data_IF_435555496621
#
_entry.id   IF_435555496621
#
_cell.length_a   1.000
_cell.length_b   1.000
_cell.length_c   1.000
_cell.angle_alpha   90.00
_cell.angle_beta   90.00
_cell.angle_gamma   90.00
#
_symmetry.space_group_name_H-M   'P 1'
#
loop_
_entity.id
_entity.type
_entity.pdbx_description
1 polymer ?
#
# COMPACT_ATOMS: atom_id res chain seq x y z
N UNK A 1 -10.09 59.48 -7.49
CA UNK A 1 -9.28 58.16 -8.02
C UNK A 1 -8.41 58.21 -6.67
N UNK A 2 -8.39 56.98 -6.30
CA UNK A 2 -7.42 56.16 -5.69
C UNK A 2 -7.77 55.57 -4.86
N UNK A 3 -8.06 54.14 -5.13
CA UNK A 3 -8.52 52.96 -4.59
C UNK A 3 -7.34 52.19 -4.85
N UNK A 4 -6.29 52.47 -3.65
CA UNK A 4 -4.84 51.52 -3.95
C UNK A 4 -5.17 50.03 -3.00
N UNK A 5 -5.81 48.75 -3.75
CA UNK A 5 -5.81 47.88 -3.44
C UNK A 5 -4.23 47.43 -3.02
N UNK A 6 -4.46 47.34 -1.50
CA UNK A 6 -2.68 47.02 -0.99
C UNK A 6 -3.13 46.03 -0.86
N UNK A 7 -2.19 44.91 -2.13
CA UNK A 7 -1.57 43.49 -2.00
C UNK A 7 -0.64 43.29 -1.26
N UNK A 8 -0.67 43.12 -0.68
CA UNK A 8 0.56 42.77 0.54
C UNK A 8 1.74 41.55 0.25
N UNK A 9 2.64 41.56 -0.75
CA UNK A 9 3.45 40.51 -0.84
C UNK A 9 4.16 39.46 0.16
N UNK A 10 3.84 38.47 -0.07
CA UNK A 10 4.24 37.13 1.03
C UNK A 10 5.17 36.32 0.59
N UNK A 11 5.61 35.60 1.62
CA UNK A 11 6.71 34.08 0.66
C UNK A 11 6.94 33.31 1.56
N UNK A 12 5.94 32.24 1.27
CA UNK A 12 5.88 30.89 1.99
C UNK A 12 7.03 29.84 1.72
N UNK A 13 7.72 29.59 2.76
CA UNK A 13 9.04 28.00 2.57
C UNK A 13 8.49 26.99 3.18
N UNK A 14 8.39 25.94 1.98
CA UNK A 14 7.85 24.85 2.24
C UNK A 14 9.14 23.62 2.35
N UNK A 15 9.60 23.18 2.98
CA UNK A 15 10.97 22.27 2.14
C UNK A 15 12.34 23.41 2.27
N UNK A 16 12.64 22.87 0.96
CA UNK A 16 13.99 23.79 0.26
C UNK A 16 13.36 24.48 -0.34
N UNK A 17 11.59 24.92 -0.98
CA UNK A 17 11.08 25.59 -2.34
C UNK A 17 10.29 26.81 -1.36
N UNK A 18 10.01 27.81 -1.99
CA UNK A 18 9.92 29.26 -1.24
C UNK A 18 8.93 29.42 -2.56
N UNK A 19 7.70 29.96 -1.99
CA UNK A 19 6.42 30.35 -3.11
C UNK A 19 6.23 31.55 -2.68
N UNK A 20 5.81 32.26 -3.65
CA UNK A 20 5.26 33.66 -3.53
C UNK A 20 4.20 34.02 -4.33
N UNK A 21 3.09 34.86 -3.03
CA UNK A 21 2.09 35.48 -3.43
C UNK A 21 1.58 36.50 -3.25
N UNK A 22 1.04 37.48 -3.69
CA UNK A 22 0.27 38.67 -2.37
C UNK A 22 -1.32 38.32 -2.18
N UNK A 23 -1.38 38.97 -0.85
CA UNK A 23 -2.22 38.63 -0.50
C UNK A 23 -3.39 40.16 -0.49
N UNK A 24 -4.32 40.15 -0.90
CA UNK A 24 -5.14 41.32 -0.60
C UNK A 24 -5.61 41.82 0.48
N UNK A 25 -5.75 42.90 1.13
CA UNK A 25 -5.89 43.35 2.21
C UNK A 25 -7.29 43.65 2.40
N UNK A 26 -8.52 44.00 1.39
CA UNK A 26 -9.75 44.47 1.17
C UNK A 26 -10.56 43.64 1.91
N UNK A 27 -11.55 44.48 2.37
CA UNK A 27 -12.51 44.21 3.90
C UNK A 27 -13.58 42.87 3.06
N UNK A 28 -13.61 42.73 1.88
CA UNK A 28 -14.63 42.08 1.52
C UNK A 28 -14.29 40.41 1.21
N UNK A 29 -13.18 40.18 1.49
CA UNK A 29 -12.56 38.61 1.29
C UNK A 29 -12.24 38.21 2.72
N UNK A 30 -13.30 37.40 3.39
CA UNK A 30 -13.04 36.83 4.37
C UNK A 30 -11.55 36.07 4.93
N UNK A 31 -10.79 36.18 6.09
CA UNK A 31 -9.42 35.61 6.59
C UNK A 31 -9.60 33.89 5.68
N UNK A 32 -10.33 33.54 6.13
CA UNK A 32 -10.96 32.30 6.03
C UNK A 32 -10.24 31.97 4.43
N UNK A 33 -10.62 32.56 3.71
CA UNK A 33 -10.58 32.34 2.46
C UNK A 33 -9.48 32.91 2.10
N UNK A 34 -8.72 33.75 2.45
CA UNK A 34 -7.06 33.80 2.19
C UNK A 34 -6.21 32.59 2.45
N UNK A 35 -6.39 32.15 3.82
CA UNK A 35 -6.00 30.93 4.13
C UNK A 35 -6.38 29.86 3.25
N UNK A 36 -7.35 29.61 2.60
CA UNK A 36 -7.38 28.71 1.58
C UNK A 36 -6.93 28.88 0.05
N UNK A 37 -6.38 30.12 -0.19
CA UNK A 37 -5.48 30.36 -1.61
C UNK A 37 -4.51 29.72 -1.07
N UNK A 38 -3.48 30.39 -0.08
CA UNK A 38 -2.38 30.10 0.45
C UNK A 38 -1.99 28.09 0.56
N UNK A 39 -3.02 27.85 1.03
CA UNK A 39 -3.17 25.81 1.10
C UNK A 39 -3.02 26.36 -0.72
N UNK A 40 -4.26 26.21 -1.16
CA UNK A 40 -3.92 25.72 -2.45
C UNK A 40 -2.73 26.24 -3.33
N UNK A 41 -2.24 27.53 -3.26
CA UNK A 41 -1.01 27.92 -4.20
C UNK A 41 0.02 27.43 -3.78
N UNK A 42 0.54 26.85 -2.56
CA UNK A 42 1.41 25.42 -2.22
C UNK A 42 1.52 24.64 -2.15
N UNK A 43 -0.10 23.79 -2.10
CA UNK A 43 -0.31 22.39 -2.85
C UNK A 43 -0.65 21.57 -1.65
N UNK A 44 -1.27 22.34 -0.54
CA UNK A 44 -1.30 21.51 1.03
C UNK A 44 -2.72 22.24 1.17
N UNK A 45 -3.72 21.10 1.83
CA UNK A 45 -5.20 20.89 2.22
C UNK A 45 -5.00 21.63 3.12
N UNK A 46 -5.85 22.73 3.40
CA UNK A 46 -6.37 23.74 4.47
C UNK A 46 -6.27 23.14 6.09
N UNK A 47 -6.78 21.99 6.18
CA UNK A 47 -6.97 21.07 7.84
C UNK A 47 -5.26 20.65 7.51
N UNK A 48 -4.68 20.46 6.47
CA UNK A 48 -3.21 19.82 7.02
C UNK A 48 -2.23 21.00 7.16
N UNK A 49 -2.54 22.36 6.74
CA UNK A 49 -1.27 23.48 6.65
C UNK A 49 -1.25 23.95 8.27
N UNK A 50 0.03 24.37 8.19
CA UNK A 50 -0.01 25.22 9.51
C UNK A 50 1.19 26.52 9.10
N UNK A 51 1.06 27.68 9.44
CA UNK A 51 2.15 28.71 8.67
C UNK A 51 2.73 29.14 10.07
N UNK A 52 4.09 29.31 10.29
CA UNK A 52 4.84 29.65 11.24
C UNK A 52 5.31 30.79 11.09
N UNK A 53 5.19 31.93 11.55
CA UNK A 53 5.33 33.54 11.57
C UNK A 53 5.91 34.43 12.70
N UNK A 54 6.79 34.73 13.18
CA UNK A 54 7.62 34.50 13.60
C UNK A 54 7.31 34.18 15.34
N UNK A 55 8.09 32.73 15.19
CA UNK A 55 7.63 31.61 16.13
C UNK A 55 5.88 31.22 16.22
N UNK A 56 4.88 32.25 16.15
CA UNK A 56 3.51 31.97 16.13
C UNK A 56 3.33 31.08 14.81
N UNK A 57 1.90 30.20 15.36
CA UNK A 57 1.48 29.30 14.41
C UNK A 57 -0.14 29.67 14.27
N UNK A 58 -0.02 29.57 12.96
CA UNK A 58 -1.41 30.19 12.69
C UNK A 58 -2.18 28.33 11.53
N UNK A 59 -3.42 28.53 11.77
CA UNK A 59 -4.39 27.08 10.89
C UNK A 59 -5.56 28.11 10.58
N UNK A 60 -6.78 27.87 9.93
CA UNK A 60 -7.32 28.13 9.33
C UNK A 60 -8.38 28.58 10.44
N UNK A 61 -8.36 28.34 11.35
CA UNK A 61 -9.57 28.72 12.67
C UNK A 61 -8.69 29.88 13.24
N UNK A 62 -7.34 30.76 12.94
CA UNK A 62 -6.54 30.85 14.16
C UNK A 62 -6.14 32.40 13.01
N UNK A 63 -6.07 32.04 11.69
CA UNK A 63 -5.64 33.00 10.42
C UNK A 63 -5.83 34.65 10.57
N UNK A 64 -7.36 34.40 10.95
CA UNK A 64 -8.07 35.83 11.01
C UNK A 64 -7.37 36.39 12.37
N UNK A 65 -6.65 36.22 13.31
CA UNK A 65 -6.19 36.69 14.27
C UNK A 65 -4.42 37.40 13.86
N UNK A 66 -4.28 37.25 12.33
CA UNK A 66 -3.09 37.81 12.08
C UNK A 66 -2.96 39.00 11.66
N UNK A 67 -1.74 40.09 11.83
CA UNK A 67 -2.08 41.36 11.28
C UNK A 67 -1.30 41.29 10.10
N UNK A 68 -1.99 41.66 8.95
CA UNK A 68 -1.45 41.34 7.39
C UNK A 68 0.19 42.56 7.60
N UNK A 69 0.79 42.47 6.92
CA UNK A 69 2.12 43.61 7.41
C UNK A 69 2.50 43.08 5.62
N UNK A 70 3.97 44.10 5.58
CA UNK A 70 4.53 44.11 4.35
C UNK A 70 5.50 42.80 4.69
N UNK A 71 6.19 41.93 3.34
CA UNK A 71 7.23 41.47 3.67
C UNK A 71 7.15 40.34 4.62
N UNK A 72 6.14 39.84 4.65
CA UNK A 72 5.96 38.45 5.50
C UNK A 72 6.13 37.53 4.93
N UNK A 73 7.29 36.41 6.08
CA UNK A 73 8.09 34.61 5.54
C UNK A 73 7.08 34.33 6.27
N UNK A 74 6.75 33.37 5.80
CA UNK A 74 6.04 32.04 6.59
C UNK A 74 6.99 31.01 6.33
N UNK A 75 7.07 29.97 7.38
CA UNK A 75 7.78 28.67 7.11
C UNK A 75 6.05 27.89 7.24
N UNK A 76 5.20 27.47 6.20
CA UNK A 76 5.06 26.33 6.21
C UNK A 76 5.01 24.63 6.90
N UNK A 77 3.90 24.08 7.19
CA UNK A 77 4.59 22.83 7.35
C UNK A 77 3.08 21.97 7.29
N UNK A 78 3.13 20.64 6.73
CA UNK A 78 1.61 19.89 5.71
C UNK A 78 2.32 18.74 5.12
N UNK A 79 1.44 18.15 4.57
CA UNK A 79 1.46 17.51 3.49
C UNK A 79 0.91 17.99 2.40
N UNK A 80 2.21 18.10 1.51
CA UNK A 80 1.42 18.14 -0.16
C UNK A 80 0.89 17.25 -0.67
N UNK A 81 -0.79 17.50 -1.70
CA UNK A 81 -1.30 16.65 -2.70
C UNK A 81 -0.01 16.46 -3.32
N UNK A 82 0.00 15.35 -3.84
CA UNK A 82 0.45 14.66 -5.22
C UNK A 82 0.04 14.99 -6.37
N UNK A 83 0.85 15.22 -7.51
CA UNK A 83 0.19 15.72 -8.52
C UNK A 83 -0.56 14.38 -9.42
N UNK A 84 -1.93 14.42 -10.02
CA UNK A 84 -2.47 13.30 -10.32
C UNK A 84 -2.61 14.02 -11.88
N UNK A 85 -1.74 14.32 -12.57
CA UNK A 85 -2.18 14.55 -13.47
C UNK A 85 -1.88 13.47 -14.75
N UNK A 86 -0.74 12.97 -14.38
CA UNK A 86 -0.10 11.92 -15.18
C UNK A 86 -0.72 10.02 -14.88
N UNK A 87 -1.76 10.02 -13.65
CA UNK A 87 -2.64 9.17 -13.25
C UNK A 87 -3.89 8.68 -13.08
N UNK A 88 -4.45 7.52 -14.12
CA UNK A 88 -5.48 7.42 -13.76
C UNK A 88 -6.63 7.49 -12.76
N UNK A 89 -7.89 8.05 -12.29
CA UNK A 89 -8.38 8.30 -11.28
C UNK A 89 -8.92 7.11 -10.55
N UNK A 90 -9.69 5.96 -11.45
CA UNK A 90 -9.78 4.88 -11.18
C UNK A 90 -8.55 4.10 -10.79
N UNK A 91 -7.57 3.75 -11.39
CA UNK A 91 -6.06 3.24 -10.64
C UNK A 91 -6.03 3.29 -9.26
N UNK A 92 -6.24 4.90 -8.89
CA UNK A 92 -5.73 5.34 -7.40
C UNK A 92 -6.89 4.72 -6.46
N UNK A 93 -8.29 4.91 -7.16
CA UNK A 93 -9.20 4.17 -6.46
C UNK A 93 -8.90 3.29 -6.03
N UNK A 94 -8.59 1.94 -7.53
CA UNK A 94 -8.53 1.12 -7.23
C UNK A 94 -7.17 0.17 -6.24
N UNK A 95 -6.42 1.10 -6.06
CA UNK A 95 -5.06 0.84 -5.73
C UNK A 95 -5.31 1.30 -3.84
N UNK A 96 -5.73 2.57 -3.90
CA UNK A 96 -6.13 2.80 -2.29
C UNK A 96 -6.89 1.83 -1.40
N UNK A 97 -8.34 1.44 -2.34
CA UNK A 97 -9.16 0.08 -2.05
C UNK A 97 -8.63 -1.08 -1.77
N UNK A 98 -7.47 -1.58 -2.72
CA UNK A 98 -6.48 -2.90 -2.40
C UNK A 98 -5.39 -2.70 -1.55
N UNK A 99 -5.08 -1.71 -1.11
CA UNK A 99 -3.70 -1.74 -0.53
C UNK A 99 -4.14 -0.78 0.91
N UNK A 100 -5.10 -0.16 1.07
CA UNK A 100 -5.75 0.52 2.21
C UNK A 100 -4.73 1.64 2.61
N UNK A 101 -4.19 1.87 1.38
CA UNK A 101 -3.67 3.25 1.70
C UNK A 101 -4.12 4.66 1.39
N UNK A 102 -3.93 6.12 1.56
CA UNK A 102 -4.14 7.19 1.15
C UNK A 102 -3.58 7.26 -0.31
N UNK A 103 -4.48 8.54 -0.47
CA UNK A 103 -4.98 9.14 -1.86
C UNK A 103 -2.98 9.29 -2.64
N UNK A 104 -2.29 9.82 -1.58
CA UNK A 104 -1.10 10.38 -1.54
C UNK A 104 -0.25 8.98 -2.13
N UNK A 105 -0.38 8.55 -0.93
CA UNK A 105 0.59 7.34 -1.43
C UNK A 105 0.24 6.05 -2.84
N UNK A 106 -1.43 6.35 -3.17
CA UNK A 106 -1.87 5.61 -4.51
C UNK A 106 -0.65 5.86 -5.11
N UNK A 107 -0.78 7.57 -5.28
CA UNK A 107 -0.55 7.98 -6.81
C UNK A 107 1.10 8.28 -6.77
N UNK A 108 1.88 7.85 -5.21
CA UNK A 108 3.41 8.13 -5.44
C UNK A 108 3.58 6.04 -5.99
N UNK A 109 3.03 5.43 -5.46
CA UNK A 109 2.71 4.01 -5.93
C UNK A 109 2.38 3.57 -7.54
N UNK A 110 1.77 4.56 -8.01
CA UNK A 110 1.48 5.12 -9.22
C UNK A 110 2.21 5.10 -10.28
N UNK A 111 2.85 6.24 -9.62
CA UNK A 111 4.08 6.90 -10.22
C UNK A 111 5.29 6.03 -10.00
N UNK A 112 5.79 5.62 -9.38
CA UNK A 112 6.67 4.17 -9.48
C UNK A 112 6.52 3.33 -10.32
N UNK A 113 5.24 3.04 -10.09
CA UNK A 113 4.54 1.69 -10.82
C UNK A 113 3.55 1.73 -11.48
N UNK A 114 3.29 2.50 -12.64
CA UNK A 114 2.69 2.68 -13.74
C UNK A 114 1.28 1.57 -13.85
N UNK A 115 1.69 0.70 -13.85
CA UNK A 115 1.30 -0.58 -14.05
C UNK A 115 0.18 -1.33 -12.81
N UNK A 116 -0.10 -0.90 -11.74
CA UNK A 116 0.03 -1.48 -10.58
C UNK A 116 -1.96 -1.83 -10.68
N UNK A 117 -2.68 -1.15 -11.38
CA UNK A 117 -4.01 -1.30 -12.25
C UNK A 117 -3.82 -2.63 -12.80
N UNK A 118 -2.98 -3.21 -13.84
CA UNK A 118 -2.79 -3.95 -14.16
C UNK A 118 -2.56 -5.41 -14.19
N UNK A 119 -2.23 -5.71 -12.33
CA UNK A 119 -1.99 -7.26 -11.75
C UNK A 119 -3.48 -7.72 -11.86
N UNK A 120 -3.25 -9.21 -13.25
CA UNK A 120 -4.89 -9.87 -13.52
C UNK A 120 -3.90 -11.42 -12.07
N UNK A 121 -4.44 -11.67 -11.54
CA UNK A 121 -4.96 -12.53 -10.92
C UNK A 121 -5.99 -13.33 -11.08
N UNK A 122 -5.60 -14.52 -11.80
CA UNK A 122 -6.14 -15.61 -12.00
C UNK A 122 -5.95 -17.33 -10.70
N UNK A 123 -7.34 -17.82 -11.01
CA UNK A 123 -7.27 -18.75 -10.08
C UNK A 123 -7.80 -20.06 -10.57
N UNK A 124 -6.68 -21.12 -10.98
CA UNK A 124 -6.87 -22.23 -11.54
C UNK A 124 -5.89 -23.30 -10.99
N UNK A 125 -6.69 -24.97 -10.89
CA UNK A 125 -5.20 -25.76 -10.84
C UNK A 125 -3.81 -25.97 -12.07
N UNK A 126 -4.19 -25.68 -13.57
CA UNK A 126 -4.42 -25.42 -14.56
C UNK A 126 -3.32 -24.82 -14.97
N UNK A 127 -2.96 -23.61 -13.85
CA UNK A 127 -1.97 -22.84 -13.81
C UNK A 127 -0.87 -22.92 -13.08
N UNK A 128 -0.63 -24.47 -13.03
CA UNK A 128 0.85 -24.89 -12.27
C UNK A 128 1.75 -24.60 -12.66
N UNK A 129 1.78 -24.82 -14.24
CA UNK A 129 3.02 -24.99 -15.40
C UNK A 129 3.68 -23.15 -15.06
N UNK A 130 2.28 -22.08 -15.27
CA UNK A 130 2.79 -20.39 -15.18
C UNK A 130 3.40 -20.68 -13.79
N UNK A 131 2.74 -21.07 -12.57
CA UNK A 131 3.21 -20.99 -11.11
C UNK A 131 5.17 -21.44 -10.84
N UNK A 132 4.88 -22.51 -11.85
CA UNK A 132 6.42 -23.28 -11.64
C UNK A 132 7.26 -22.26 -12.61
N UNK A 133 6.99 -21.66 -13.56
CA UNK A 133 7.47 -21.05 -14.40
C UNK A 133 8.51 -20.00 -13.53
N UNK A 134 7.75 -19.30 -12.81
CA UNK A 134 8.25 -18.28 -11.70
C UNK A 134 9.08 -19.00 -10.77
N UNK A 135 8.73 -20.40 -10.41
CA UNK A 135 9.22 -20.40 -9.11
C UNK A 135 10.52 -20.78 -9.03
N UNK A 136 10.65 -22.14 -10.71
CA UNK A 136 12.38 -21.54 -11.04
C UNK A 136 12.97 -20.63 -11.01
N UNK A 137 12.57 -19.49 -10.92
CA UNK A 137 13.23 -18.24 -11.14
C UNK A 137 13.46 -17.64 -10.12
N UNK A 138 13.03 -17.97 -8.76
CA UNK A 138 13.41 -17.56 -7.50
C UNK A 138 14.50 -17.70 -6.77
N UNK A 139 15.60 -16.96 -7.26
CA UNK A 139 16.91 -17.58 -6.37
C UNK A 139 16.48 -18.47 -4.74
N UNK A 140 16.17 -17.82 -3.93
CA UNK A 140 15.82 -18.49 -2.72
C UNK A 140 15.19 -19.60 -2.67
N UNK A 141 14.83 -20.26 -3.81
CA UNK A 141 14.52 -21.58 -4.01
C UNK A 141 15.33 -22.66 -4.70
N UNK A 142 16.04 -21.96 -5.05
CA UNK A 142 16.88 -22.47 -5.86
C UNK A 142 18.05 -23.94 -4.68
N UNK A 143 18.02 -23.85 -3.49
CA UNK A 143 18.53 -24.70 -2.16
C UNK A 143 17.65 -25.72 -2.52
N UNK A 144 16.40 -25.89 -2.81
CA UNK A 144 15.56 -27.10 -2.49
C UNK A 144 15.47 -27.69 -3.80
N UNK A 145 15.58 -29.12 -4.05
CA UNK A 145 16.03 -30.03 -5.13
C UNK A 145 14.22 -30.40 -5.39
N UNK A 146 13.60 -29.14 -5.13
CA UNK A 146 11.69 -30.04 -5.36
C UNK A 146 11.51 -29.79 -7.11
N UNK A 147 11.20 -30.97 -7.58
CA UNK A 147 10.63 -31.11 -8.90
C UNK A 147 9.58 -31.02 -9.23
N UNK A 148 8.98 -30.55 -10.54
CA UNK A 148 7.53 -30.32 -11.06
C UNK A 148 6.48 -31.49 -10.41
N UNK A 149 7.61 -32.54 -11.00
CA UNK A 149 6.60 -33.81 -10.26
C UNK A 149 6.51 -33.81 -8.54
N UNK A 150 7.25 -33.88 -8.07
CA UNK A 150 6.94 -33.71 -6.55
C UNK A 150 5.66 -32.77 -6.57
N UNK A 151 5.74 -31.66 -6.96
CA UNK A 151 5.14 -30.57 -6.76
C UNK A 151 3.28 -30.67 -7.06
N UNK A 152 3.16 -31.37 -8.47
CA UNK A 152 2.27 -31.96 -8.73
C UNK A 152 1.57 -32.94 -8.17
N UNK A 153 2.82 -34.30 -7.98
CA UNK A 153 2.00 -35.04 -6.79
C UNK A 153 1.52 -34.67 -5.65
N UNK A 154 1.97 -33.73 -5.29
CA UNK A 154 1.53 -33.23 -3.42
C UNK A 154 0.18 -32.17 -3.86
N UNK A 155 0.42 -31.57 -4.54
CA UNK A 155 -1.36 -31.22 -5.09
C UNK A 155 -1.95 -32.01 -5.08
N UNK A 156 -1.92 -33.34 -6.27
CA UNK A 156 -2.97 -34.24 -6.56
C UNK A 156 -3.79 -34.85 -4.81
N UNK A 157 -2.51 -34.70 -3.89
CA UNK A 157 -2.87 -35.83 -2.28
C UNK A 157 -2.99 -35.07 -1.44
N UNK A 158 -3.70 -33.82 -1.64
CA UNK A 158 -3.97 -32.72 -0.67
C UNK A 158 -5.34 -32.50 -0.69
N UNK A 159 -5.71 -32.25 0.18
CA UNK A 159 -7.27 -31.27 0.78
C UNK A 159 -7.69 -30.03 0.09
N UNK A 160 -8.54 -30.06 -0.95
CA UNK A 160 -8.80 -28.43 -1.12
C UNK A 160 -6.91 -27.37 -1.58
N UNK A 161 -7.21 -28.17 -2.62
CA UNK A 161 -5.36 -27.05 -3.13
C UNK A 161 -6.06 -26.02 -3.87
N UNK A 162 -5.08 -25.18 -4.02
CA UNK A 162 -5.80 -23.85 -4.45
C UNK A 162 -4.16 -23.66 -5.74
N UNK A 163 -4.59 -22.68 -6.36
CA UNK A 163 -3.33 -21.99 -7.45
C UNK A 163 -3.92 -20.36 -7.68
N UNK A 164 -3.10 -19.62 -7.52
CA UNK A 164 -3.01 -18.36 -7.48
C UNK A 164 -2.08 -18.15 -8.23
N UNK A 165 -2.28 -17.34 -9.66
CA UNK A 165 -0.80 -16.28 -10.41
C UNK A 165 -1.49 -15.24 -11.06
N UNK A 166 -0.59 -14.46 -10.94
CA UNK A 166 -0.44 -12.79 -10.80
C UNK A 166 0.20 -12.80 -12.55
N UNK A 167 -0.67 -12.00 -13.07
CA UNK A 167 -0.10 -11.68 -14.27
C UNK A 167 0.09 -9.67 -14.47
N UNK A 168 0.91 -9.43 -15.45
CA UNK A 168 1.47 -8.21 -15.86
C UNK A 168 1.50 -8.62 -17.94
N UNK A 169 0.73 -8.10 -18.53
CA UNK A 169 1.18 -7.99 -19.86
C UNK A 169 0.58 -9.54 -20.36
N UNK A 170 -0.21 -10.04 -19.29
CA UNK A 170 -0.69 -11.67 -19.85
C UNK A 170 1.00 -12.45 -19.34
N UNK A 171 1.87 -12.24 -18.82
CA UNK A 171 3.42 -12.92 -18.11
C UNK A 171 2.81 -12.93 -17.01
N UNK A 172 2.99 -14.17 -16.71
CA UNK A 172 2.85 -14.71 -14.88
C UNK A 172 4.27 -13.90 -14.12
N UNK A 173 3.64 -13.05 -12.80
CA UNK A 173 4.92 -12.38 -12.19
C UNK A 173 5.03 -12.95 -10.87
N UNK A 174 3.68 -13.11 -10.36
CA UNK A 174 3.65 -14.11 -9.02
C UNK A 174 2.68 -15.11 -8.60
N UNK A 175 2.85 -15.92 -7.93
CA UNK A 175 2.22 -16.64 -7.65
C UNK A 175 1.88 -17.41 -6.30
N UNK A 176 0.98 -17.68 -5.71
CA UNK A 176 0.88 -18.94 -4.79
C UNK A 176 0.22 -19.50 -4.46
N UNK A 177 0.42 -20.96 -3.55
CA UNK A 177 -0.21 -22.23 -3.71
C UNK A 177 -0.44 -22.72 -2.77
N UNK A 178 -1.45 -23.06 -2.30
CA UNK A 178 -1.85 -23.36 -0.68
C UNK A 178 -3.05 -24.70 -1.01
N UNK A 179 -3.51 -25.35 0.50
CA UNK A 179 -4.34 -26.39 0.35
C UNK A 179 -4.79 -26.70 1.82
N UNK A 180 -5.65 -27.07 2.05
CA UNK A 180 -6.49 -27.48 4.06
C UNK A 180 -5.42 -27.81 4.17
N UNK A 181 -5.33 -27.26 5.64
CA UNK A 181 -4.56 -27.96 6.72
C UNK A 181 -4.79 -27.27 7.93
N UNK A 182 -5.07 -28.27 8.81
CA UNK A 182 -4.98 -28.01 10.62
C UNK A 182 -6.84 -27.38 10.55
N UNK A 183 -7.38 -27.25 10.15
CA UNK A 183 -9.04 -26.48 9.72
C UNK A 183 -8.57 -24.90 9.32
N UNK A 184 -6.95 -24.99 9.10
CA UNK A 184 -6.68 -23.70 8.09
C UNK A 184 -6.61 -23.28 6.89
N UNK A 185 -6.29 -22.50 6.48
CA UNK A 185 -5.98 -22.50 4.83
C UNK A 185 -4.08 -22.74 5.05
N UNK A 186 -3.85 -23.51 4.55
CA UNK A 186 -2.25 -23.48 4.63
C UNK A 186 -1.65 -22.95 3.31
N UNK A 187 -1.02 -21.58 3.36
CA UNK A 187 -0.35 -21.08 2.40
C UNK A 187 1.14 -21.79 1.94
N UNK A 188 1.30 -22.98 1.32
CA UNK A 188 2.85 -23.74 0.95
C UNK A 188 4.07 -23.05 0.33
N UNK A 189 3.64 -22.37 -0.68
CA UNK A 189 4.80 -21.88 -1.85
C UNK A 189 4.05 -20.41 -1.88
N UNK A 190 4.80 -19.45 -2.08
CA UNK A 190 4.47 -18.08 -2.47
C UNK A 190 5.61 -17.38 -3.15
N UNK A 191 5.86 -16.85 -4.08
CA UNK A 191 6.78 -16.07 -4.63
C UNK A 191 6.42 -14.85 -5.51
N UNK A 192 7.25 -13.95 -6.28
CA UNK A 192 7.18 -12.79 -6.76
C UNK A 192 8.66 -13.20 -7.60
N UNK A 193 8.49 -13.30 -8.58
CA UNK A 193 9.91 -12.90 -9.85
C UNK A 193 10.37 -12.17 -9.42
N UNK A 194 12.02 -12.28 -9.26
CA UNK A 194 13.29 -11.07 -8.66
C UNK A 194 12.97 -9.52 -9.53
N UNK A 195 12.28 -9.38 -10.70
CA UNK A 195 12.24 -8.41 -11.50
C UNK A 195 10.93 -7.33 -10.80
N UNK A 196 10.35 -8.12 -10.54
CA UNK A 196 8.81 -7.77 -10.46
C UNK A 196 8.35 -7.46 -9.01
N UNK A 197 9.56 -7.45 -7.78
CA UNK A 197 9.22 -7.45 -6.60
C UNK A 197 9.26 -6.08 -6.35
N UNK A 198 8.44 -5.80 -4.58
CA UNK A 198 7.95 -4.06 -4.53
C UNK A 198 6.91 -3.37 -5.48
N UNK A 199 6.21 -4.10 -5.93
CA UNK A 199 5.04 -4.18 -6.81
C UNK A 199 3.53 -4.35 -6.18
N UNK A 200 3.81 -4.57 -5.13
CA UNK A 200 2.50 -4.95 -4.42
C UNK A 200 1.65 -6.05 -4.81
N UNK A 201 2.80 -6.57 -6.04
CA UNK A 201 1.91 -8.44 -6.15
C UNK A 201 1.77 -9.40 -5.07
N UNK A 202 2.63 -9.23 -4.33
CA UNK A 202 2.38 -10.71 -2.84
C UNK A 202 1.19 -10.37 -1.89
N UNK A 203 0.97 -8.54 -1.89
CA UNK A 203 -0.13 -8.05 -0.87
C UNK A 203 -1.38 -8.62 -1.94
N UNK A 204 -1.67 -8.07 -3.50
CA UNK A 204 -2.86 -8.80 -4.29
C UNK A 204 -2.91 -9.95 -4.16
N UNK A 205 -1.96 -10.93 -4.29
CA UNK A 205 -2.00 -12.27 -4.32
C UNK A 205 -2.54 -12.77 -2.45
N UNK A 206 -2.14 -12.22 -1.56
CA UNK A 206 -2.60 -12.69 -0.43
C UNK A 206 -3.93 -11.91 -0.38
N UNK A 207 -4.80 -10.78 -0.54
CA UNK A 207 -5.75 -10.26 -0.51
C UNK A 207 -6.84 -11.01 -1.27
N UNK A 208 -6.62 -11.60 -2.66
CA UNK A 208 -7.10 -12.59 -3.52
C UNK A 208 -7.30 -14.01 -2.33
N UNK A 209 -6.34 -14.36 -1.90
CA UNK A 209 -6.63 -15.67 -0.99
C UNK A 209 -7.09 -15.20 0.13
N UNK A 210 -7.14 -14.39 1.00
CA UNK A 210 -8.45 -13.87 2.11
C UNK A 210 -9.46 -13.88 1.87
N UNK A 211 -9.50 -13.66 0.72
CA UNK A 211 -11.65 -13.51 0.03
C UNK A 211 -11.85 -14.63 -0.14
N UNK A 212 -11.18 -15.24 -0.99
CA UNK A 212 -11.27 -16.66 -1.43
C UNK A 212 -11.58 -17.73 -0.38
N UNK A 213 -10.68 -17.64 1.05
CA UNK A 213 -10.53 -18.40 2.17
C UNK A 213 -11.82 -17.83 2.76
N UNK A 214 -12.33 -16.64 2.93
CA UNK A 214 -13.25 -16.26 3.76
C UNK A 214 -14.66 -16.79 3.25
N UNK A 215 -14.85 -16.92 2.06
CA UNK A 215 -15.47 -17.63 0.87
C UNK A 215 -15.64 -18.92 1.60
N UNK A 216 -14.92 -19.91 1.52
CA UNK A 216 -14.59 -21.75 1.40
C UNK A 216 -15.12 -21.78 3.51
N UNK A 217 -15.54 -20.50 4.10
CA UNK A 217 -15.43 -20.63 5.50
C UNK A 217 -14.09 -20.88 6.20
N UNK A 218 -12.64 -20.52 5.71
CA UNK A 218 -11.57 -20.69 6.71
C UNK A 218 -11.38 -19.61 7.52
N UNK A 219 -11.33 -19.92 8.65
CA UNK A 219 -11.37 -18.87 9.94
C UNK A 219 -10.07 -18.80 10.23
N UNK A 220 -8.65 -19.48 8.92
CA UNK A 220 -7.35 -18.55 9.62
C UNK A 220 -6.91 -18.69 8.15
N UNK A 221 -5.59 -18.07 7.87
CA UNK A 221 -4.88 -18.49 7.24
C UNK A 221 -3.52 -18.81 7.97
N UNK A 222 -2.71 -19.98 7.52
CA UNK A 222 -1.20 -20.37 8.08
C UNK A 222 -0.17 -20.38 6.77
N UNK A 223 1.04 -19.98 7.20
CA UNK A 223 2.12 -20.14 6.46
C UNK A 223 3.43 -20.51 7.24
N UNK A 224 4.24 -21.11 6.67
CA UNK A 224 5.88 -21.51 7.48
C UNK A 224 6.45 -20.76 6.05
N UNK A 225 7.72 -20.26 7.32
CA UNK A 225 8.79 -19.56 6.35
C UNK A 225 9.98 -20.41 6.87
N UNK A 226 11.31 -20.12 6.17
CA UNK A 226 12.27 -20.20 7.11
C UNK A 226 12.88 -19.30 7.72
N UNK A 227 13.87 -19.28 9.09
CA UNK A 227 14.15 -17.94 9.50
C UNK A 227 15.07 -17.41 8.60
N UNK A 228 15.40 -17.52 7.51
CA UNK A 228 16.86 -17.25 6.85
C UNK A 228 15.67 -16.13 5.86
N UNK A 229 14.65 -16.29 5.58
CA UNK A 229 13.85 -15.91 4.36
C UNK A 229 13.19 -14.05 5.19
N UNK A 230 14.64 -13.24 5.82
CA UNK A 230 13.75 -11.86 6.01
C UNK A 230 12.62 -11.13 5.78
N UNK A 231 12.73 -10.94 3.69
CA UNK A 231 11.78 -10.21 3.55
C UNK A 231 10.28 -10.89 3.58
N UNK A 232 10.17 -12.02 3.59
CA UNK A 232 9.14 -13.04 3.66
C UNK A 232 8.66 -12.64 5.08
N UNK A 233 9.18 -12.52 6.73
CA UNK A 233 9.06 -12.63 7.72
C UNK A 233 8.66 -11.14 7.71
N UNK A 234 9.45 -9.84 7.52
CA UNK A 234 8.51 -8.65 7.51
C UNK A 234 7.73 -8.22 6.76
N UNK A 235 7.24 -9.03 5.49
CA UNK A 235 6.02 -8.92 5.02
C UNK A 235 4.91 -9.92 5.60
N UNK A 236 5.16 -11.01 6.52
CA UNK A 236 3.67 -11.68 7.09
C UNK A 236 3.81 -11.18 8.56
N UNK A 237 4.52 -10.06 8.97
CA UNK A 237 4.35 -9.38 10.29
C UNK A 237 3.77 -7.97 10.24
N UNK A 238 4.30 -7.22 8.60
CA UNK A 238 3.53 -6.30 8.64
C UNK A 238 1.38 -6.38 8.05
N UNK A 239 1.46 -7.88 7.63
CA UNK A 239 0.14 -8.35 7.55
C UNK A 239 -0.59 -9.21 8.40
N UNK A 240 0.01 -8.40 9.75
CA UNK A 240 -1.02 -9.63 10.62
C UNK A 240 -0.95 -10.91 10.89
N UNK A 241 -0.17 -11.64 10.30
CA UNK A 241 -0.14 -12.90 10.69
C UNK A 241 1.32 -13.04 12.10
N UNK A 242 0.61 -13.80 12.88
CA UNK A 242 1.69 -13.86 13.85
C UNK A 242 1.97 -14.92 14.20
N UNK A 243 3.73 -15.40 14.70
CA UNK A 243 4.50 -16.55 14.85
C UNK A 243 3.88 -17.13 16.32
N UNK A 244 3.20 -18.35 15.99
CA UNK A 244 2.39 -18.94 17.25
C UNK A 244 3.28 -20.35 17.47
N UNK A 245 4.45 -20.96 16.30
CA UNK A 245 5.15 -21.82 16.56
C UNK A 245 6.48 -21.90 15.86
N UNK A 246 7.84 -22.42 16.70
CA UNK A 246 9.29 -22.59 15.90
C UNK A 246 9.35 -24.07 15.78
N UNK A 247 9.60 -24.43 14.60
CA UNK A 247 9.98 -26.25 14.38
C UNK A 247 11.78 -25.79 14.25
N UNK A 248 12.47 -26.30 15.19
CA UNK A 248 13.82 -26.06 15.27
C UNK A 248 14.43 -26.93 14.08
N UNK A 249 15.47 -26.52 13.55
CA UNK A 249 16.67 -27.55 12.67
C UNK A 249 17.65 -27.47 13.44
N UNK A 250 18.59 -28.08 12.07
CA UNK A 250 19.44 -28.35 12.68
C UNK A 250 20.43 -26.56 12.71
N UNK A 251 20.46 -25.56 11.96
CA UNK A 251 20.85 -24.37 12.34
C UNK A 251 19.39 -23.50 12.93
N UNK A 252 19.73 -22.12 13.00
CA UNK A 252 19.23 -21.30 13.23
C UNK A 252 18.48 -20.64 12.08
N UNK A 253 19.21 -20.48 11.20
CA UNK A 253 18.41 -20.15 9.61
C UNK A 253 17.90 -21.13 9.45
N UNK A 254 17.70 -22.50 9.15
CA UNK A 254 16.79 -23.46 8.80
C UNK A 254 15.84 -23.67 9.83
N UNK A 255 15.61 -22.85 10.53
CA UNK A 255 14.19 -22.89 11.81
C UNK A 255 13.17 -22.91 10.65
N UNK A 256 11.92 -23.48 10.93
CA UNK A 256 10.79 -23.24 10.15
C UNK A 256 9.72 -22.35 11.69
N UNK A 257 9.36 -21.20 10.81
CA UNK A 257 8.42 -20.15 11.76
C UNK A 257 7.30 -20.74 11.11
N UNK A 258 6.21 -21.06 11.89
CA UNK A 258 4.90 -21.14 11.95
C UNK A 258 4.21 -20.02 12.01
N UNK A 259 3.62 -19.03 10.78
CA UNK A 259 3.17 -17.63 11.57
C UNK A 259 1.36 -18.10 11.18
N UNK A 260 0.34 -17.77 12.00
CA UNK A 260 -0.97 -17.55 11.54
C UNK A 260 -1.92 -16.09 11.37
N UNK A 261 -2.52 -15.75 10.48
CA UNK A 261 -3.47 -14.48 10.52
C UNK A 261 -4.87 -15.32 10.53
N UNK A 262 -5.89 -14.59 11.69
CA UNK A 262 -7.04 -14.97 11.56
C UNK A 262 -7.98 -14.63 10.66
N UNK A 263 -8.91 -14.66 10.06
CA UNK A 263 -9.69 -14.17 9.24
C UNK A 263 -11.23 -13.66 9.96
N UNK A 264 -11.40 -12.73 9.80
CA UNK A 264 -12.61 -11.99 10.10
C UNK A 264 -14.01 -12.39 9.06
N UNK A 265 -14.66 -13.40 9.06
CA UNK A 265 -15.64 -13.57 8.71
C UNK A 265 -16.83 -12.95 8.81
N UNK A 266 -17.52 -12.14 8.29
CA UNK A 266 -18.63 -10.95 8.39
C UNK A 266 -20.00 -11.89 8.56
N UNK A 267 -20.57 -12.11 9.95
CA UNK A 267 -21.56 -12.38 10.20
C UNK A 267 -22.55 -11.81 9.45
N UNK A 268 -23.00 -12.43 8.49
CA UNK A 268 -24.58 -12.20 7.95
C UNK A 268 -25.61 -11.79 9.07
N UNK A 269 -25.98 -10.82 8.53
CA UNK A 269 -26.99 -10.32 9.61
C UNK A 269 -28.28 -11.25 9.32
N UNK A 270 -28.42 -11.87 10.68
CA UNK A 270 -29.21 -12.77 10.76
C UNK A 270 -30.54 -11.82 10.55
N UNK A 271 -31.68 -11.79 9.22
CA UNK A 271 -32.89 -11.37 9.37
C UNK A 271 -33.80 -12.29 9.99
N UNK A 272 -34.39 -11.94 11.34
CA UNK A 272 -35.16 -12.86 11.67
C UNK A 272 -36.59 -11.84 11.44
#
# INVERSE_FOLDING_TARGET
MSDSSTSIPISIKYGSTTYHMRLDNQADLPKSEQFNMIANHIHIPSDRLKLIYRGKRFTKDNWHDLPLLSNMNFLSIGEQNEDETDVDKKDIECVMHQMKIDRNAAIKALKIYPNMSLIDIRENLSLFNDAFSIHRKIPEFQMDSTTAKQLIERINNVKHPLILVAYIDNRPVGYLMGHERYSSFYIWLAGVHPKHRRQGILVQLMNRLEQWAMKENYSSLMVKTRNSFKSMLLFLISHEFKLIDIDKRQSVDTHRLILEKKLIIPQQSSST
#
